data_IF_881755952744
#
_entry.id   IF_881755952744
#
_cell.length_a   1.000
_cell.length_b   1.000
_cell.length_c   1.000
_cell.angle_alpha   90.00
_cell.angle_beta   90.00
_cell.angle_gamma   90.00
#
_symmetry.space_group_name_H-M   'P 1'
#
loop_
_entity.id
_entity.type
_entity.pdbx_description
1 polymer ?
#
# COMPACT_ATOMS: atom_id res chain seq x y z
N UNK A 1 -59.86 17.48 20.15
CA UNK A 1 -58.17 17.53 20.35
C UNK A 1 -57.87 16.35 19.76
N UNK A 2 -56.84 16.42 18.78
CA UNK A 2 -56.37 15.06 18.18
C UNK A 2 -54.70 15.72 18.72
N UNK A 3 -54.56 14.40 19.76
CA UNK A 3 -53.17 14.30 19.90
C UNK A 3 -52.64 13.41 19.13
N UNK A 4 -51.45 14.46 17.94
CA UNK A 4 -50.51 13.61 17.18
C UNK A 4 -49.42 13.13 17.86
N UNK A 5 -49.30 11.45 18.28
CA UNK A 5 -48.19 11.09 18.58
C UNK A 5 -47.53 10.67 17.54
N UNK A 6 -46.52 11.33 17.23
CA UNK A 6 -45.34 11.29 16.20
C UNK A 6 -44.49 9.94 17.54
N UNK A 7 -44.00 8.92 16.94
CA UNK A 7 -43.69 7.98 17.56
C UNK A 7 -42.60 8.41 17.75
N UNK A 8 -41.83 8.38 19.29
CA UNK A 8 -40.72 9.15 19.89
C UNK A 8 -39.58 8.57 20.11
N UNK A 9 -38.88 8.50 19.09
CA UNK A 9 -37.70 8.04 18.77
C UNK A 9 -36.80 8.09 20.00
N UNK A 10 -36.16 6.71 20.46
CA UNK A 10 -35.12 6.71 21.97
C UNK A 10 -33.76 6.93 21.29
N UNK A 11 -33.04 8.00 21.87
CA UNK A 11 -31.46 7.63 21.96
C UNK A 11 -31.22 6.46 22.13
N UNK A 12 -30.02 5.49 21.00
CA UNK A 12 -29.26 4.77 21.46
C UNK A 12 -28.47 4.89 22.47
N UNK A 13 -27.61 5.90 22.93
CA UNK A 13 -26.60 5.94 23.73
C UNK A 13 -27.51 6.27 25.43
N UNK A 14 -28.46 6.94 25.37
CA UNK A 14 -29.28 7.44 26.80
C UNK A 14 -30.37 6.64 27.05
N UNK A 15 -30.85 6.04 25.88
CA UNK A 15 -32.44 5.65 26.43
C UNK A 15 -33.61 7.00 26.39
N UNK A 16 -32.79 7.81 26.24
CA UNK A 16 -34.07 8.86 26.51
C UNK A 16 -34.97 9.20 25.10
N UNK A 17 -36.18 9.35 25.53
CA UNK A 17 -37.12 9.78 24.67
C UNK A 17 -36.89 11.52 24.08
N UNK A 18 -36.43 11.85 22.82
CA UNK A 18 -35.81 12.58 22.06
C UNK A 18 -34.47 12.78 21.18
N UNK A 19 -34.69 11.46 20.30
CA UNK A 19 -33.97 11.03 19.04
C UNK A 19 -34.26 11.93 17.94
N UNK A 20 -33.68 12.69 17.69
CA UNK A 20 -33.85 13.51 16.61
C UNK A 20 -33.25 13.68 15.15
N UNK A 21 -32.53 12.50 15.03
CA UNK A 21 -31.43 12.32 14.37
C UNK A 21 -31.46 10.76 14.33
N UNK A 22 -31.43 10.10 12.92
CA UNK A 22 -31.01 9.02 12.67
C UNK A 22 -29.93 9.02 11.52
N UNK A 23 -28.89 7.95 11.93
CA UNK A 23 -27.72 7.99 11.55
C UNK A 23 -27.94 6.78 10.13
N UNK A 24 -27.98 6.74 8.88
CA UNK A 24 -28.46 6.18 7.43
C UNK A 24 -27.90 5.04 7.64
N UNK A 25 -26.12 5.10 7.91
CA UNK A 25 -24.91 4.09 7.78
C UNK A 25 -24.97 3.43 8.92
N UNK A 26 -25.44 3.86 10.24
CA UNK A 26 -25.30 2.91 11.41
C UNK A 26 -26.69 2.43 11.88
N UNK A 27 -27.71 2.85 11.39
CA UNK A 27 -29.40 2.14 11.54
C UNK A 27 -29.50 3.16 12.67
N UNK A 28 -28.76 3.80 13.62
CA UNK A 28 -29.40 3.91 15.06
C UNK A 28 -29.41 5.53 15.04
N UNK A 29 -30.51 5.81 16.30
CA UNK A 29 -31.33 7.09 16.12
C UNK A 29 -30.28 7.17 17.48
N UNK A 30 -30.18 9.13 17.42
CA UNK A 30 -29.57 9.49 18.31
C UNK A 30 -30.44 11.28 18.86
N UNK A 31 -29.96 11.66 20.07
CA UNK A 31 -30.89 13.07 20.47
C UNK A 31 -29.26 13.99 20.25
N UNK A 32 -29.74 15.02 20.09
CA UNK A 32 -28.66 16.38 19.82
C UNK A 32 -27.25 15.95 20.34
N UNK A 33 -27.30 15.34 21.72
CA UNK A 33 -26.26 15.80 21.99
C UNK A 33 -25.58 14.43 21.61
N UNK A 34 -25.51 13.26 21.59
CA UNK A 34 -25.22 12.06 21.07
C UNK A 34 -24.62 12.03 19.77
N UNK A 35 -25.84 12.54 18.74
CA UNK A 35 -25.37 12.81 17.32
C UNK A 35 -24.07 13.66 17.04
N UNK A 36 -23.42 14.65 17.69
CA UNK A 36 -22.40 15.17 18.02
C UNK A 36 -21.41 14.19 18.28
N UNK A 37 -21.47 14.02 18.97
CA UNK A 37 -20.51 12.65 19.41
C UNK A 37 -20.22 11.79 18.75
N UNK A 38 -21.56 11.40 18.21
CA UNK A 38 -21.00 10.09 16.68
C UNK A 38 -20.57 10.87 15.47
N UNK A 39 -20.77 11.82 15.43
CA UNK A 39 -19.65 12.20 14.07
C UNK A 39 -18.57 12.57 14.75
N UNK A 40 -18.21 13.06 15.57
CA UNK A 40 -16.74 13.42 16.41
C UNK A 40 -16.40 11.74 16.09
N UNK A 41 -17.19 11.06 16.39
CA UNK A 41 -16.06 9.43 16.69
C UNK A 41 -15.98 9.02 14.84
N UNK A 42 -16.89 9.18 14.35
CA UNK A 42 -16.86 9.09 12.58
C UNK A 42 -15.41 9.33 11.90
N UNK A 43 -15.54 11.09 12.31
CA UNK A 43 -14.28 11.36 11.94
C UNK A 43 -13.08 11.28 12.12
N UNK A 44 -13.00 10.78 13.86
CA UNK A 44 -12.02 10.19 14.17
C UNK A 44 -11.05 8.67 13.38
N UNK A 45 -12.23 7.84 13.29
CA UNK A 45 -12.48 6.41 12.44
C UNK A 45 -11.59 6.83 11.17
N UNK A 46 -12.55 7.69 10.45
CA UNK A 46 -11.55 8.35 9.07
C UNK A 46 -10.51 8.75 8.95
N UNK A 47 -10.10 9.10 10.06
CA UNK A 47 -8.65 10.66 10.33
C UNK A 47 -7.83 8.69 10.71
N UNK A 48 -8.45 7.83 11.16
CA UNK A 48 -7.44 6.62 11.14
C UNK A 48 -7.41 5.98 9.89
N UNK A 49 -8.40 5.60 9.19
CA UNK A 49 -8.15 4.93 7.68
C UNK A 49 -7.36 5.64 7.03
N UNK A 50 -7.63 7.38 6.57
CA UNK A 50 -6.42 7.95 5.68
C UNK A 50 -4.99 7.75 6.26
N UNK A 51 -4.67 7.52 7.68
CA UNK A 51 -3.40 7.52 7.95
C UNK A 51 -3.21 6.13 7.52
N UNK A 52 -3.95 4.43 7.76
CA UNK A 52 -3.35 3.60 7.44
C UNK A 52 -3.25 3.56 5.95
N UNK A 53 -4.10 4.49 5.38
CA UNK A 53 -4.09 4.19 3.78
C UNK A 53 -2.68 4.86 3.03
N UNK A 54 -2.82 6.13 3.49
CA UNK A 54 -1.08 6.62 3.38
C UNK A 54 0.23 5.38 3.53
N UNK A 55 -0.07 5.11 4.74
CA UNK A 55 1.39 3.86 5.27
C UNK A 55 0.78 2.87 4.43
N UNK A 56 0.35 2.23 3.75
CA UNK A 56 -0.13 1.32 2.61
C UNK A 56 0.78 1.22 1.68
N UNK A 57 0.19 2.61 1.17
CA UNK A 57 0.46 3.78 -0.43
C UNK A 57 2.11 3.53 -0.14
N UNK A 58 3.04 3.95 0.73
CA UNK A 58 4.01 4.63 0.68
C UNK A 58 5.22 3.03 1.20
N UNK A 59 4.41 1.93 1.88
CA UNK A 59 4.74 0.31 1.31
C UNK A 59 4.90 -0.21 0.60
N UNK A 60 3.72 -0.19 -0.13
CA UNK A 60 3.77 -0.66 -2.06
C UNK A 60 4.69 -0.02 -2.74
N UNK A 61 4.81 1.69 -2.83
CA UNK A 61 6.12 2.21 -3.12
C UNK A 61 6.88 1.73 -3.08
N UNK A 62 7.83 1.43 -2.06
CA UNK A 62 9.34 1.23 -1.42
C UNK A 62 9.30 -0.42 -1.86
N UNK A 63 7.90 -1.07 -1.49
CA UNK A 63 8.66 -2.62 -2.61
C UNK A 63 8.47 -2.84 -4.20
N UNK A 64 7.56 -1.78 -4.42
CA UNK A 64 8.21 -1.83 -5.97
C UNK A 64 9.78 -1.45 -6.51
N UNK A 65 9.93 -0.29 -5.58
CA UNK A 65 11.37 0.29 -6.00
C UNK A 65 12.64 -0.32 -5.82
N UNK A 66 12.18 -1.52 -4.70
CA UNK A 66 12.70 -2.90 -4.25
C UNK A 66 13.41 -3.96 -5.42
N UNK A 67 11.92 -3.96 -5.73
CA UNK A 67 11.80 -5.10 -7.15
C UNK A 67 12.86 -4.46 -7.83
N UNK A 68 12.59 -3.32 -8.50
CA UNK A 68 13.06 -2.34 -9.49
C UNK A 68 14.46 -2.65 -9.50
N UNK A 69 15.39 -2.12 -8.54
CA UNK A 69 16.21 -2.69 -7.67
C UNK A 69 17.13 -3.64 -7.66
N UNK A 70 16.32 -4.78 -7.24
CA UNK A 70 16.85 -6.11 -7.54
C UNK A 70 16.67 -6.90 -9.22
N UNK A 71 15.79 -6.34 -10.17
CA UNK A 71 16.42 -6.64 -11.29
C UNK A 71 17.66 -5.82 -11.99
N UNK A 72 18.08 -4.24 -11.72
CA UNK A 72 19.20 -3.86 -12.24
C UNK A 72 20.16 -4.34 -11.84
N UNK A 73 19.98 -4.88 -10.27
CA UNK A 73 21.28 -5.73 -10.21
C UNK A 73 21.74 -7.18 -10.70
N UNK A 74 20.63 -7.62 -10.85
CA UNK A 74 20.40 -9.16 -11.65
C UNK A 74 20.91 -8.81 -12.79
N UNK A 75 20.72 -7.93 -13.33
CA UNK A 75 20.98 -7.36 -15.14
C UNK A 75 22.63 -7.43 -15.31
N UNK A 76 22.96 -6.18 -14.05
CA UNK A 76 24.25 -5.83 -13.89
C UNK A 76 25.20 -7.36 -13.48
N UNK A 77 25.09 -8.17 -12.71
CA UNK A 77 25.33 -9.41 -12.47
C UNK A 77 25.63 -10.23 -13.98
N UNK A 78 24.53 -10.31 -14.91
CA UNK A 78 24.41 -11.35 -16.10
C UNK A 78 25.39 -10.59 -17.29
N UNK A 79 25.28 -9.10 -17.06
CA UNK A 79 26.32 -8.38 -17.92
C UNK A 79 27.60 -8.61 -17.54
N UNK A 80 28.15 -8.04 -16.43
CA UNK A 80 29.60 -8.54 -15.80
C UNK A 80 29.88 -9.70 -16.31
N UNK A 81 29.25 -10.42 -16.11
CA UNK A 81 29.56 -12.28 -16.22
C UNK A 81 29.82 -12.29 -17.66
N UNK A 82 28.85 -12.25 -18.52
CA UNK A 82 29.16 -11.80 -20.16
C UNK A 82 30.28 -11.46 -20.52
N UNK A 83 30.67 -10.31 -20.11
CA UNK A 83 32.02 -9.44 -20.71
C UNK A 83 32.88 -10.37 -20.07
N UNK A 84 33.08 -10.97 -18.77
CA UNK A 84 34.70 -11.52 -18.30
C UNK A 84 34.83 -12.60 -19.21
N UNK A 85 33.56 -13.42 -19.59
CA UNK A 85 33.74 -14.59 -20.36
C UNK A 85 33.74 -14.28 -21.25
N UNK A 86 33.62 -13.55 -22.04
CA UNK A 86 33.91 -13.22 -23.65
C UNK A 86 35.62 -12.68 -23.59
N UNK A 87 35.81 -11.93 -22.82
CA UNK A 87 37.38 -11.21 -22.55
C UNK A 87 38.44 -12.56 -22.43
N UNK A 88 37.97 -13.46 -21.30
CA UNK A 88 38.67 -14.74 -21.09
C UNK A 88 38.73 -15.32 -22.55
N UNK A 89 37.63 -15.60 -23.27
CA UNK A 89 37.59 -16.60 -24.85
C UNK A 89 38.41 -15.84 -25.36
N UNK A 90 38.38 -15.03 -25.82
CA UNK A 90 39.16 -13.51 -26.23
C UNK A 90 40.57 -14.13 -26.17
N UNK A 91 41.09 -14.29 -25.03
CA UNK A 91 42.41 -13.99 -24.54
C UNK A 91 42.85 -16.18 -25.03
N UNK A 92 41.92 -16.32 -25.04
CA UNK A 92 41.99 -18.29 -24.99
C UNK A 92 42.58 -18.23 -26.44
N UNK A 93 41.81 -17.45 -27.03
CA UNK A 93 41.99 -17.68 -28.64
C UNK A 93 43.45 -17.24 -29.30
N UNK A 94 43.42 -15.94 -28.53
CA UNK A 94 44.75 -15.11 -28.96
C UNK A 94 46.30 -15.96 -28.80
N UNK A 95 46.22 -16.74 -27.27
CA UNK A 95 47.07 -17.60 -26.77
C UNK A 95 47.14 -18.75 -27.73
N UNK A 96 46.02 -19.31 -28.26
CA UNK A 96 46.10 -20.68 -29.47
C UNK A 96 46.80 -20.02 -30.34
N UNK A 97 46.53 -18.97 -31.57
CA UNK A 97 47.49 -18.50 -32.34
C UNK A 97 48.81 -18.06 -32.11
N UNK A 98 49.34 -17.86 -31.04
CA UNK A 98 50.56 -17.67 -30.61
C UNK A 98 51.37 -18.92 -30.99
N UNK A 99 50.89 -20.06 -30.03
CA UNK A 99 51.56 -21.41 -29.94
C UNK A 99 51.35 -22.08 -31.47
N UNK A 100 50.31 -21.74 -31.87
CA UNK A 100 50.23 -22.27 -33.46
C UNK A 100 51.40 -21.35 -34.39
N UNK A 101 51.27 -20.12 -34.22
CA UNK A 101 52.48 -19.50 -34.90
C UNK A 101 54.21 -20.27 -34.55
N UNK A 102 54.23 -20.59 -33.57
CA UNK A 102 55.68 -20.85 -32.61
C UNK A 102 55.93 -21.92 -33.08
N UNK A 103 55.13 -23.08 -33.44
CA UNK A 103 55.31 -24.38 -33.77
C UNK A 103 54.92 -24.94 -35.37
N UNK A 104 55.12 -23.61 -36.19
CA UNK A 104 55.51 -23.71 -37.55
C UNK A 104 57.05 -23.30 -38.04
N UNK A 105 57.71 -22.67 -37.41
CA UNK A 105 59.67 -22.59 -37.96
C UNK A 105 60.12 -23.65 -37.12
#
# INVERSE_FOLDING_TARGET
MSSNSFGQKQCVLCNKIGGILICDGCQQTFCGKHVIEHRQQLNIELENIMQEHDLIQQDIRLTIDNDLLLKEIDKWEKESIRKIQITADKIRIDLKEIFECSNNE
#
